data_IF_978669257102
#
_entry.id   IF_978669257102
#
_cell.length_a   1.000
_cell.length_b   1.000
_cell.length_c   1.000
_cell.angle_alpha   90.00
_cell.angle_beta   90.00
_cell.angle_gamma   90.00
#
_symmetry.space_group_name_H-M   'P 1'
#
loop_
_entity.id
_entity.type
_entity.pdbx_description
1 polymer ?
#
# COMPACT_ATOMS: atom_id res chain seq x y z
N UNK A 1 -47.52 22.58 9.77
CA UNK A 1 -45.42 22.70 9.59
C UNK A 1 -45.48 21.07 9.78
N UNK A 2 -44.57 21.01 8.81
CA UNK A 2 -44.41 19.42 8.82
C UNK A 2 -42.88 19.02 9.49
N UNK A 3 -42.42 18.83 10.76
CA UNK A 3 -41.07 18.71 10.79
C UNK A 3 -41.20 16.99 11.02
N UNK A 4 -39.93 16.70 10.96
CA UNK A 4 -39.62 15.32 11.49
C UNK A 4 -39.39 14.20 10.19
N UNK A 5 -38.86 14.42 9.55
CA UNK A 5 -38.17 12.87 8.45
C UNK A 5 -36.97 13.34 7.93
N UNK A 6 -36.22 13.40 8.99
CA UNK A 6 -34.77 13.63 9.22
C UNK A 6 -33.91 12.31 9.09
N UNK A 7 -33.84 11.61 8.01
CA UNK A 7 -32.87 10.59 7.82
C UNK A 7 -31.55 10.61 8.92
N UNK A 8 -31.38 9.91 9.51
CA UNK A 8 -30.15 10.16 10.20
C UNK A 8 -29.08 10.39 9.11
N UNK A 9 -28.09 11.04 8.34
CA UNK A 9 -26.93 10.48 8.02
C UNK A 9 -26.00 9.34 8.11
N UNK A 10 -25.80 8.26 6.99
CA UNK A 10 -24.59 6.83 7.40
C UNK A 10 -23.68 7.57 8.13
N UNK A 11 -23.16 6.49 9.80
CA UNK A 11 -21.97 6.89 10.27
C UNK A 11 -20.88 7.49 9.29
N UNK A 12 -19.69 8.53 9.27
CA UNK A 12 -19.00 8.55 8.88
C UNK A 12 -17.98 7.45 8.47
N UNK A 13 -17.67 6.83 6.86
CA UNK A 13 -17.36 5.69 6.29
C UNK A 13 -15.78 5.61 7.06
N UNK A 14 -15.03 5.81 8.32
CA UNK A 14 -13.54 5.56 9.02
C UNK A 14 -13.43 3.97 9.31
N UNK A 15 -14.51 3.15 9.31
CA UNK A 15 -14.45 1.74 9.42
C UNK A 15 -14.10 0.76 8.64
N UNK A 16 -14.22 1.20 7.40
CA UNK A 16 -13.87 0.78 6.16
C UNK A 16 -12.64 0.39 5.56
N UNK A 17 -11.00 1.32 6.56
CA UNK A 17 -9.85 0.81 6.29
C UNK A 17 -9.36 -0.15 6.67
N UNK A 18 -9.49 -0.64 7.34
CA UNK A 18 -9.58 -1.60 8.70
C UNK A 18 -9.52 -3.24 7.51
N UNK A 19 -10.20 -3.56 7.04
CA UNK A 19 -10.76 -4.65 6.01
C UNK A 19 -9.95 -5.11 5.12
N UNK A 20 -9.09 -5.96 4.66
CA UNK A 20 -8.57 -5.92 3.61
C UNK A 20 -9.33 -5.97 2.66
N UNK A 21 -9.23 -5.32 1.24
CA UNK A 21 -10.37 -5.48 0.04
C UNK A 21 -9.38 -6.72 -1.43
N UNK A 22 -10.12 -6.81 -1.96
CA UNK A 22 -9.72 -7.80 -2.94
C UNK A 22 -9.89 -6.95 -4.22
N UNK A 23 -9.06 -6.17 -4.88
CA UNK A 23 -9.20 -5.57 -6.50
C UNK A 23 -8.66 -6.52 -7.73
N UNK A 24 -8.99 -6.11 -8.60
CA UNK A 24 -8.59 -6.96 -10.10
C UNK A 24 -8.40 -6.08 -10.74
N UNK A 25 -6.68 -6.04 -11.37
CA UNK A 25 -6.76 -4.74 -12.32
C UNK A 25 -6.32 -5.80 -13.57
N UNK A 26 -6.81 -4.94 -14.50
CA UNK A 26 -6.46 -5.38 -16.06
C UNK A 26 -5.83 -4.57 -16.89
N UNK A 27 -4.39 -5.16 -17.06
CA UNK A 27 -2.95 -4.67 -17.88
C UNK A 27 -3.80 -3.49 -18.57
N UNK A 28 -3.14 -2.42 -19.07
CA UNK A 28 -3.45 -1.79 -19.96
C UNK A 28 -1.67 -1.13 -20.87
N UNK A 29 -2.38 -0.67 -22.12
CA UNK A 29 -0.95 -0.57 -22.86
C UNK A 29 0.12 0.44 -21.75
N UNK A 30 -0.30 0.89 -20.84
CA UNK A 30 0.75 1.35 -19.92
C UNK A 30 1.39 0.87 -18.92
N UNK A 31 0.55 -0.47 -18.37
CA UNK A 31 0.45 -1.27 -17.54
C UNK A 31 -0.28 -1.23 -16.75
N UNK A 32 -0.16 -1.84 -15.34
CA UNK A 32 -0.86 -1.38 -14.07
C UNK A 32 -1.45 -0.07 -13.57
N UNK A 33 -0.47 0.55 -14.27
CA UNK A 33 -1.01 1.92 -13.85
C UNK A 33 -0.15 2.03 -12.51
N UNK A 34 0.23 1.50 -11.31
CA UNK A 34 0.87 1.84 -9.99
C UNK A 34 2.30 1.32 -9.51
N UNK A 35 2.67 2.27 -8.64
CA UNK A 35 3.95 1.93 -8.57
C UNK A 35 4.19 1.10 -6.97
N UNK A 36 5.26 -0.35 -6.76
CA UNK A 36 5.33 -1.03 -5.50
C UNK A 36 6.41 -0.62 -4.94
N UNK A 37 6.37 -0.17 -3.62
CA UNK A 37 7.75 -0.17 -2.82
C UNK A 37 7.91 -0.65 -1.68
N UNK A 38 8.89 -0.48 -0.68
CA UNK A 38 8.73 -1.60 0.46
C UNK A 38 9.93 -2.14 0.58
N UNK A 39 10.28 -3.16 1.62
CA UNK A 39 11.21 -3.44 2.00
C UNK A 39 12.29 -4.69 0.54
N UNK A 40 13.71 -4.70 0.73
CA UNK A 40 14.46 -5.29 -0.05
C UNK A 40 14.94 -6.77 0.72
N UNK A 41 14.69 -7.05 1.81
CA UNK A 41 14.79 -8.12 2.70
C UNK A 41 13.80 -9.07 3.03
N UNK A 42 13.88 -10.03 2.98
CA UNK A 42 12.97 -11.30 3.80
C UNK A 42 12.76 -11.22 5.29
N UNK A 43 11.32 -10.92 5.30
CA UNK A 43 11.27 -11.27 7.06
C UNK A 43 11.63 -9.93 7.42
N UNK A 44 11.09 -9.60 8.59
CA UNK A 44 11.59 -8.51 9.43
C UNK A 44 10.68 -8.24 10.88
N UNK A 45 10.75 -7.30 11.63
CA UNK A 45 10.20 -6.93 12.63
C UNK A 45 8.53 -6.54 11.99
N UNK A 46 7.79 -7.30 13.14
CA UNK A 46 6.38 -6.79 13.03
C UNK A 46 5.67 -5.33 12.79
N UNK A 47 4.54 -4.96 12.13
CA UNK A 47 4.53 -3.69 11.93
C UNK A 47 3.07 -3.41 12.06
N UNK A 48 2.95 -2.68 13.17
CA UNK A 48 1.28 -2.70 13.25
C UNK A 48 0.59 -1.64 12.50
N UNK A 49 -0.46 -2.36 11.20
CA UNK A 49 -1.19 -1.44 10.65
C UNK A 49 -3.16 -1.82 11.05
N UNK A 50 -3.74 -0.48 10.75
CA UNK A 50 -4.39 -0.50 11.63
C UNK A 50 -5.30 -1.43 13.01
N UNK A 51 -3.98 -1.52 13.79
CA UNK A 51 -4.14 -1.98 15.02
C UNK A 51 -3.74 -3.88 14.81
N UNK A 52 -3.39 -3.97 13.98
CA UNK A 52 -2.89 -5.60 13.56
C UNK A 52 -1.96 -5.49 13.21
N UNK A 53 -1.13 -6.37 13.66
CA UNK A 53 0.93 -7.16 13.42
C UNK A 53 0.69 -7.74 12.14
N UNK A 54 1.58 -7.23 11.09
CA UNK A 54 1.55 -7.61 9.89
C UNK A 54 3.02 -7.92 10.00
N UNK A 55 3.69 -9.00 9.42
CA UNK A 55 5.24 -9.17 8.83
C UNK A 55 5.24 -7.82 7.45
N UNK A 56 6.01 -7.65 7.74
CA UNK A 56 6.59 -5.94 6.67
C UNK A 56 5.73 -6.30 5.53
N UNK A 57 5.06 -5.21 4.76
CA UNK A 57 4.70 -5.77 3.67
C UNK A 57 4.91 -4.61 2.66
N UNK A 58 4.52 -4.99 0.93
CA UNK A 58 5.05 -4.09 -0.02
C UNK A 58 3.91 -2.96 0.20
N UNK A 59 3.92 -1.59 -0.12
CA UNK A 59 2.92 -0.77 -0.62
C UNK A 59 2.73 -0.04 -1.89
N UNK A 60 1.87 0.29 -1.98
CA UNK A 60 1.51 1.50 -3.00
C UNK A 60 2.11 2.97 -3.12
N UNK A 61 3.11 3.17 -3.58
CA UNK A 61 3.47 4.67 -3.47
C UNK A 61 3.28 5.81 -4.32
N UNK A 62 2.04 5.34 -5.38
CA UNK A 62 1.78 6.15 -6.46
C UNK A 62 0.78 5.16 -7.28
N UNK A 63 -0.14 6.32 -7.55
CA UNK A 63 -1.02 5.43 -8.67
C UNK A 63 -1.31 6.54 -9.60
N UNK A 64 -1.10 5.77 -10.94
CA UNK A 64 -1.47 6.55 -12.11
C UNK A 64 -2.64 7.56 -12.43
N UNK A 65 -3.07 8.58 -12.46
CA UNK A 65 -4.55 9.03 -12.57
C UNK A 65 -5.23 8.64 -13.42
N UNK A 66 -6.18 8.31 -13.86
CA UNK A 66 -7.10 7.50 -14.75
C UNK A 66 -6.58 6.56 -15.00
N UNK A 67 -5.81 5.65 -14.31
CA UNK A 67 -5.28 4.84 -14.98
C UNK A 67 -6.21 3.46 -14.39
N UNK A 68 -4.93 2.12 -14.97
CA UNK A 68 -5.83 0.51 -14.60
C UNK A 68 -5.85 0.51 -13.30
N UNK A 69 -5.32 0.64 -12.52
CA UNK A 69 -5.44 0.65 -10.93
C UNK A 69 -6.19 1.33 -9.77
N UNK A 70 -6.19 2.60 -10.44
CA UNK A 70 -7.41 4.08 -10.23
C UNK A 70 -8.45 3.45 -10.15
N UNK A 71 -8.94 2.72 -11.68
CA UNK A 71 -10.49 2.44 -11.95
C UNK A 71 -10.93 1.06 -11.21
N UNK A 72 -9.88 0.37 -10.69
CA UNK A 72 -9.74 -0.91 -9.97
C UNK A 72 -9.78 -0.95 -8.32
N UNK A 73 -9.62 1.00 -7.58
CA UNK A 73 -10.19 1.33 -6.53
C UNK A 73 -8.82 0.90 -5.50
N UNK A 74 -7.34 1.00 -6.27
CA UNK A 74 -6.39 1.09 -5.64
C UNK A 74 -6.00 2.45 -5.36
N UNK A 75 -5.20 2.81 -4.01
CA UNK A 75 -5.01 4.23 -3.87
C UNK A 75 -3.54 3.99 -2.97
N UNK A 76 -2.55 5.07 -3.27
CA UNK A 76 -1.53 5.55 -2.40
C UNK A 76 -1.69 4.73 -0.97
N UNK A 77 -0.39 4.29 -0.05
CA UNK A 77 -0.64 3.88 0.68
C UNK A 77 -1.40 2.26 1.02
N UNK A 78 -2.21 2.28 -0.60
CA UNK A 78 -2.28 0.71 0.13
C UNK A 78 -1.26 -0.47 0.43
N UNK A 79 -1.62 -1.36 1.11
CA UNK A 79 -0.60 -2.71 1.42
C UNK A 79 -0.58 -3.86 1.00
N UNK A 80 -0.04 -4.22 0.49
CA UNK A 80 -0.36 -5.76 -0.52
C UNK A 80 -0.17 -6.36 0.58
N UNK A 81 -1.20 -7.69 0.69
CA UNK A 81 -0.94 -8.93 1.42
C UNK A 81 -1.33 -9.71 0.57
N UNK A 82 -1.83 -10.07 -0.26
CA UNK A 82 -1.67 -11.18 -1.26
C UNK A 82 -1.37 -10.69 -3.03
N UNK A 83 -1.07 -11.02 -3.60
CA UNK A 83 -0.92 -10.78 -5.01
C UNK A 83 -1.28 -12.06 -5.67
N UNK A 84 -2.07 -12.15 -6.86
CA UNK A 84 -3.06 -13.22 -7.38
C UNK A 84 -2.77 -14.76 -6.25
N UNK A 85 -3.31 -14.35 -5.41
CA UNK A 85 -4.13 -15.43 -3.99
C UNK A 85 -3.18 -16.14 -3.62
N UNK A 86 -1.49 -15.60 -3.60
CA UNK A 86 -0.69 -15.75 -3.09
C UNK A 86 -0.33 -14.89 -1.73
N UNK A 87 -0.24 -15.24 -0.38
CA UNK A 87 0.56 -14.35 0.61
C UNK A 87 1.99 -13.62 1.01
N UNK A 88 1.45 -12.47 0.48
CA UNK A 88 3.29 -11.79 0.47
C UNK A 88 3.60 -11.18 1.56
N UNK A 89 3.20 -11.81 2.51
CA UNK A 89 3.72 -10.97 3.83
C UNK A 89 5.51 -11.34 3.92
N UNK A 90 6.01 -10.13 4.68
CA UNK A 90 7.44 -10.72 4.47
C UNK A 90 8.23 -11.12 3.71
N UNK A 91 7.19 -10.88 2.23
CA UNK A 91 8.33 -10.81 1.24
C UNK A 91 9.02 -9.80 0.57
N UNK A 92 10.14 -9.97 -0.38
CA UNK A 92 11.32 -8.62 -0.66
C UNK A 92 10.58 -7.52 -1.58
N UNK A 93 11.03 -6.75 -2.35
CA UNK A 93 10.09 -6.24 -3.61
C UNK A 93 10.09 -6.82 -4.81
N UNK A 94 11.88 -7.60 -4.80
CA UNK A 94 11.77 -8.79 -5.75
C UNK A 94 10.61 -9.58 -6.25
N UNK A 95 10.22 -10.29 -5.09
CA UNK A 95 9.31 -11.31 -4.68
C UNK A 95 8.03 -10.94 -5.43
N UNK A 96 7.58 -9.97 -4.84
CA UNK A 96 6.25 -9.36 -5.18
C UNK A 96 6.05 -8.82 -6.63
N UNK A 97 7.46 -8.20 -7.38
CA UNK A 97 7.19 -7.85 -8.40
C UNK A 97 7.36 -8.58 -9.53
N UNK A 98 8.33 -10.19 -9.43
CA UNK A 98 7.95 -11.49 -10.08
C UNK A 98 6.18 -12.00 -10.23
N UNK A 99 6.05 -12.01 -8.74
CA UNK A 99 4.75 -12.51 -8.72
C UNK A 99 3.35 -11.84 -9.64
N UNK A 100 3.34 -10.44 -9.54
CA UNK A 100 2.81 -9.35 -10.23
C UNK A 100 2.97 -9.86 -12.22
N UNK A 101 4.05 -9.80 -12.10
CA UNK A 101 4.37 -10.18 -13.58
C UNK A 101 4.02 -11.50 -14.14
N UNK A 102 4.03 -12.81 -13.23
CA UNK A 102 4.06 -13.86 -13.54
C UNK A 102 2.46 -13.98 -14.24
N UNK A 103 1.17 -12.83 -13.32
CA UNK A 103 -0.27 -12.95 -13.84
C UNK A 103 -0.27 -13.03 -15.14
N UNK A 104 0.36 -12.16 -15.75
CA UNK A 104 0.53 -11.68 -17.38
C UNK A 104 -1.01 -10.20 -17.72
N UNK A 105 -1.47 -10.58 -18.04
CA UNK A 105 -2.31 -9.20 -18.01
C UNK A 105 -3.60 -8.64 -17.05
N UNK A 106 -3.71 -10.10 -16.10
CA UNK A 106 -4.79 -9.87 -15.10
C UNK A 106 -3.99 -10.13 -14.19
N UNK A 107 -4.28 -8.71 -12.86
CA UNK A 107 -3.66 -9.06 -11.58
C UNK A 107 -5.03 -8.65 -10.37
N UNK A 108 -4.62 -9.84 -9.85
CA UNK A 108 -5.79 -9.77 -8.59
C UNK A 108 -4.22 -9.43 -7.38
N UNK A 109 -5.18 -8.35 -6.36
CA UNK A 109 -4.45 -8.07 -5.29
C UNK A 109 -5.21 -7.68 -3.97
N UNK A 110 -4.63 -8.83 -2.81
CA UNK A 110 -5.43 -8.43 -2.06
C UNK A 110 -4.51 -7.22 -1.15
N UNK A 111 -5.79 -6.36 -0.71
CA UNK A 111 -4.89 -4.68 0.30
C UNK A 111 -5.65 -4.30 1.17
N UNK A 112 -4.79 -3.80 2.22
CA UNK A 112 -5.36 -2.90 3.26
C UNK A 112 -5.02 -1.95 3.13
N UNK A 113 -5.82 -0.63 3.35
CA UNK A 113 -5.97 0.81 3.51
C UNK A 113 -5.31 1.24 4.91
N UNK A 114 -4.52 2.10 4.29
CA UNK A 114 -3.61 2.67 5.80
C UNK A 114 -4.72 4.24 5.84
N UNK A 115 -4.64 5.07 6.95
CA UNK A 115 -5.21 6.09 6.98
C UNK A 115 -3.83 7.55 6.12
N UNK A 116 -4.42 8.06 5.25
CA UNK A 116 -3.82 9.29 4.22
C UNK A 116 -2.75 9.93 5.14
N UNK A 117 -2.81 10.27 6.37
CA UNK A 117 -1.57 10.60 6.99
C UNK A 117 -0.33 9.36 7.39
N UNK A 118 -0.71 8.25 7.50
CA UNK A 118 0.43 7.12 7.28
C UNK A 118 0.84 7.24 6.41
N UNK A 119 -0.03 6.90 5.20
CA UNK A 119 0.46 7.16 3.40
C UNK A 119 1.36 7.83 3.04
N UNK A 120 1.20 9.47 3.08
CA UNK A 120 2.25 10.24 3.27
C UNK A 120 3.78 10.44 3.68
N UNK A 121 3.40 9.64 5.05
CA UNK A 121 4.81 9.19 5.59
C UNK A 121 5.74 8.08 5.52
N UNK A 122 5.07 7.25 4.38
CA UNK A 122 5.87 6.56 3.64
C UNK A 122 6.41 6.68 2.63
N UNK A 123 6.88 7.91 1.76
CA UNK A 123 7.40 8.60 1.66
C UNK A 123 8.89 8.57 2.37
N UNK A 124 10.01 7.74 2.00
CA UNK A 124 11.43 7.87 2.49
C UNK A 124 11.64 9.45 1.86
N UNK A 125 11.40 10.27 3.14
CA UNK A 125 12.86 11.17 3.52
C UNK A 125 14.17 10.34 2.95
N UNK A 126 14.62 10.68 1.63
CA UNK A 126 16.07 10.47 1.34
C UNK A 126 16.44 9.93 2.39
N UNK A 127 16.97 8.93 2.89
CA UNK A 127 18.01 8.29 3.86
C UNK A 127 19.25 8.58 3.80
N UNK A 128 19.57 9.66 3.40
CA UNK A 128 21.30 10.61 3.46
C UNK A 128 21.70 9.66 5.18
N UNK A 129 21.55 8.68 5.22
CA UNK A 129 22.61 7.49 5.54
C UNK A 129 24.22 7.72 4.82
N UNK A 130 24.33 8.83 4.31
CA UNK A 130 25.43 9.17 4.54
C UNK A 130 26.10 8.84 5.72
N UNK A 131 27.82 8.24 5.99
CA UNK A 131 28.18 7.82 7.49
C UNK A 131 28.03 9.24 8.04
N UNK A 132 28.03 9.10 9.32
CA UNK A 132 28.03 10.55 10.16
C UNK A 132 29.07 10.43 10.14
N UNK A 133 29.30 11.24 9.76
CA UNK A 133 30.50 12.87 9.99
C UNK A 133 31.01 12.83 11.27
N UNK A 134 31.92 11.82 11.64
CA UNK A 134 32.74 12.02 13.00
C UNK A 134 33.40 13.04 12.55
N UNK A 135 33.11 14.22 13.48
CA UNK A 135 34.11 15.55 13.22
C UNK A 135 35.57 14.84 14.34
N UNK A 136 36.39 14.74 13.79
CA UNK A 136 37.48 14.80 14.70
C UNK A 136 38.51 16.07 14.92
N UNK A 137 37.93 16.89 14.60
CA UNK A 137 38.53 18.37 15.01
C UNK A 137 38.57 18.74 16.39
N UNK A 138 38.88 17.99 17.30
CA UNK A 138 39.16 17.72 18.53
C UNK A 138 40.16 16.94 19.15
N UNK A 139 40.98 16.99 18.34
CA UNK A 139 42.52 16.35 19.51
C UNK A 139 43.59 17.28 18.85
#
# INVERSE_FOLDING_TARGET
VSDEDRIPSPPSNNAESNVPRIVTITKTATGFGFNVRGQISEGGVLKSINGVLYAPLQHVSAVLEGGAAQKAGIRKGDRILEVNGMNVEGSTHKQVVDFIRSGGDSLTLTVISVPEQVAEKLEPSDDSSGPSYIDYSER
#
